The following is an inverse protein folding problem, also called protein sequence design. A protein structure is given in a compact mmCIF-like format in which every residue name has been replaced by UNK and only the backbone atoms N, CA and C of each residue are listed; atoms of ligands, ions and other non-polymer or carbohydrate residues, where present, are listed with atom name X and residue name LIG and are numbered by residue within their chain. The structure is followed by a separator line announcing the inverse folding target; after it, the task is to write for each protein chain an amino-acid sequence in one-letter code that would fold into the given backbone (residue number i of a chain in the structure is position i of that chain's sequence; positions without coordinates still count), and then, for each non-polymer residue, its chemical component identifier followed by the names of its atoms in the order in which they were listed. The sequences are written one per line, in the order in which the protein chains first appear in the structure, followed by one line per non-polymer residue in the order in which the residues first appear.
data_IF_605267893691
#
_entry.id   IF_605267893691
#
_cell.length_a   1.000
_cell.length_b   1.000
_cell.length_c   1.000
_cell.angle_alpha   90.00
_cell.angle_beta   90.00
_cell.angle_gamma   90.00
#
_symmetry.space_group_name_H-M   'P 1'
#
loop_
_entity.id
_entity.type
_entity.pdbx_description
1 polymer ?
#
# COMPACT_ATOMS: atom_id res chain seq x y z
N UNK A 1 2.78 -9.91 7.96
CA UNK A 1 3.20 -8.99 7.18
C UNK A 1 3.10 -9.08 5.24
N UNK A 2 2.98 -9.74 4.75
CA UNK A 2 2.92 -9.02 3.41
C UNK A 2 1.70 -9.12 3.00
N UNK A 3 0.44 -9.92 3.47
CA UNK A 3 -0.95 -9.16 3.74
C UNK A 3 -1.16 -7.45 3.78
N UNK A 4 -0.16 -7.16 4.65
CA UNK A 4 -0.47 -5.54 5.06
C UNK A 4 0.17 -4.80 4.28
N UNK A 5 1.04 -5.19 3.41
CA UNK A 5 1.48 -4.14 2.24
C UNK A 5 0.47 -3.61 1.33
N UNK A 6 -0.84 -4.29 1.45
CA UNK A 6 -1.66 -3.86 0.18
C UNK A 6 -3.20 -3.55 0.87
N UNK A 7 -2.83 -2.91 1.94
CA UNK A 7 -3.99 -1.99 2.82
C UNK A 7 -3.05 -0.85 2.82
N UNK A 8 -1.86 -0.38 2.56
CA UNK A 8 -1.33 0.74 2.87
C UNK A 8 -2.04 2.14 1.85
N UNK A 9 -1.81 3.38 2.90
CA UNK A 9 -2.55 4.68 2.49
C UNK A 9 -2.80 4.52 0.91
N UNK A 10 -1.43 3.77 0.12
CA UNK A 10 -1.15 4.29 -1.40
C UNK A 10 -2.26 3.34 -2.01
N UNK A 11 -2.07 1.90 -2.13
CA UNK A 11 -3.38 1.14 -2.47
C UNK A 11 -4.53 1.66 -2.16
N UNK A 12 -4.78 2.33 -0.64
CA UNK A 12 -6.47 2.55 -0.59
C UNK A 12 -6.86 3.89 -0.92
N UNK A 13 -6.12 4.82 -1.39
CA UNK A 13 -6.39 6.01 -2.14
C UNK A 13 -6.31 5.81 -3.70
N UNK A 14 -5.69 5.18 -4.48
CA UNK A 14 -5.92 4.76 -5.65
C UNK A 14 -7.12 3.69 -6.02
N UNK A 15 -7.69 3.15 -5.01
CA UNK A 15 -8.37 2.59 -5.14
C UNK A 15 -10.04 3.05 -4.92
N UNK A 16 -10.22 4.02 -3.98
CA UNK A 16 -10.79 5.18 -3.51
C UNK A 16 -11.52 6.01 -4.83
N UNK A 17 -10.06 6.36 -5.57
CA UNK A 17 -10.07 7.34 -6.80
C UNK A 17 -10.66 6.40 -7.80
N UNK A 18 -10.06 5.14 -8.17
CA UNK A 18 -10.48 4.89 -9.14
C UNK A 18 -12.32 4.53 -9.21
N UNK A 19 -12.76 4.51 -8.08
CA UNK A 19 -13.93 4.14 -7.43
C UNK A 19 -14.74 5.07 -8.04
N UNK A 20 -14.07 6.40 -7.18
CA UNK A 20 -15.08 7.14 -7.93
C UNK A 20 -14.91 8.33 -9.31
N UNK A 21 -13.57 8.27 -9.73
CA UNK A 21 -13.74 8.69 -11.36
C UNK A 21 -14.30 7.60 -12.11
N UNK A 22 -14.51 6.32 -12.29
CA UNK A 22 -14.51 5.26 -13.10
C UNK A 22 -15.47 4.16 -12.45
N UNK A 23 -15.72 4.16 -11.57
CA UNK A 23 -17.35 3.75 -10.57
C UNK A 23 -16.51 2.02 -10.26
N UNK A 24 -16.60 1.47 -12.02
CA UNK A 24 -16.68 -0.05 -11.34
C UNK A 24 -15.45 -0.76 -13.07
N UNK A 25 -15.14 0.42 -13.37
CA UNK A 25 -14.45 -0.33 -15.09
C UNK A 25 -12.94 -0.64 -14.83
N UNK A 26 -12.75 -0.10 -13.63
CA UNK A 26 -11.22 -0.53 -13.06
C UNK A 26 -10.46 -1.59 -12.25
N UNK A 27 -12.04 -2.46 -12.09
CA UNK A 27 -11.73 -3.66 -11.13
C UNK A 27 -10.97 -4.92 -11.83
N UNK A 28 -11.01 -4.99 -13.09
CA UNK A 28 -10.01 -6.03 -14.05
C UNK A 28 -8.87 -5.35 -13.90
N UNK A 29 -8.75 -4.52 -13.77
CA UNK A 29 -7.13 -4.10 -13.58
C UNK A 29 -6.51 -4.39 -12.20
N UNK A 30 -7.32 -4.33 -10.95
CA UNK A 30 -7.23 -5.05 -10.38
C UNK A 30 -7.05 -6.38 -9.83
N UNK A 31 -8.16 -7.29 -10.63
CA UNK A 31 -8.03 -8.62 -10.64
C UNK A 31 -6.55 -9.09 -11.21
N UNK A 32 -6.27 -8.55 -12.35
CA UNK A 32 -4.87 -8.92 -13.49
C UNK A 32 -3.78 -8.58 -12.53
N UNK A 33 -3.67 -7.45 -11.73
CA UNK A 33 -2.93 -6.78 -11.02
C UNK A 33 -2.64 -7.84 -9.68
N UNK A 34 -3.23 -7.99 -9.20
CA UNK A 34 -2.87 -9.21 -7.91
C UNK A 34 -2.48 -10.40 -8.32
N UNK A 35 -2.79 -11.00 -9.34
CA UNK A 35 -2.56 -12.40 -9.83
C UNK A 35 -1.23 -12.12 -10.19
N UNK A 36 -1.33 -11.09 -10.99
CA UNK A 36 0.65 -10.86 -11.55
C UNK A 36 1.28 -10.55 -10.11
N UNK A 37 0.54 -10.00 -9.57
CA UNK A 37 1.52 -10.10 -7.80
C UNK A 37 1.93 -10.96 -7.22
N UNK A 38 0.60 -11.70 -7.30
CA UNK A 38 0.69 -13.42 -6.88
C UNK A 38 1.94 -14.10 -7.60
N UNK A 39 1.76 -14.20 -8.82
CA UNK A 39 3.09 -15.07 -9.65
C UNK A 39 4.24 -14.34 -8.90
N UNK A 40 4.56 -13.07 -9.62
CA UNK A 40 5.96 -12.76 -9.19
C UNK A 40 6.34 -12.21 -7.92
N UNK A 41 5.64 -12.64 -6.49
CA UNK A 41 5.80 -12.60 -5.18
C UNK A 41 6.53 -14.33 -4.83
N UNK A 42 5.14 -14.69 -5.61
CA UNK A 42 5.49 -16.53 -5.44
C UNK A 42 6.84 -16.85 -6.30
N UNK A 43 7.30 -16.42 -6.93
CA UNK A 43 8.63 -16.59 -7.72
C UNK A 43 9.71 -15.88 -6.90
N UNK A 44 9.68 -14.65 -6.33
CA UNK A 44 10.82 -14.22 -5.51
C UNK A 44 10.70 -15.12 -4.30
N UNK A 45 9.93 -15.61 -3.68
CA UNK A 45 9.96 -16.32 -2.35
C UNK A 45 10.45 -17.74 -2.92
N UNK A 46 9.79 -17.86 -3.96
CA UNK A 46 10.76 -19.75 -4.39
C UNK A 46 12.53 -19.57 -4.55
N UNK A 47 12.77 -18.33 -5.67
CA UNK A 47 13.74 -17.96 -5.41
C UNK A 47 14.78 -17.84 -4.13
N UNK A 48 13.75 -17.42 -3.57
CA UNK A 48 14.58 -17.62 -1.88
C UNK A 48 14.83 -18.88 -1.05
N UNK A 49 13.93 -19.21 -1.03
CA UNK A 49 13.89 -20.86 -0.47
C UNK A 49 15.04 -21.93 -0.98
N UNK A 50 14.86 -21.20 -2.68
CA UNK A 50 15.82 -22.80 -3.25
C UNK A 50 17.26 -22.20 -3.15
N UNK A 51 17.59 -20.29 -3.69
CA UNK A 51 19.07 -20.59 -3.56
C UNK A 51 19.64 -20.57 -2.21
N UNK A 52 18.87 -20.07 -1.10
CA UNK A 52 19.63 -19.54 -0.06
C UNK A 52 20.22 -17.63 0.12
N UNK A 53 19.54 -17.19 -1.10
CA UNK A 53 20.04 -15.90 -1.22
C UNK A 53 18.76 -15.28 -1.72
N UNK A 54 19.27 -13.65 -1.15
CA UNK A 54 17.54 -12.51 -1.76
C UNK A 54 17.66 -12.00 -2.99
N UNK A 55 17.18 -11.60 -3.34
CA UNK A 55 16.93 -11.33 -4.93
C UNK A 55 17.90 -10.15 -5.12
N UNK A 56 18.49 -9.20 -4.40
CA UNK A 56 19.24 -8.47 -4.61
C UNK A 56 20.80 -8.59 -4.53
N UNK A 57 20.77 -9.98 -3.78
CA UNK A 57 22.09 -10.55 -3.83
C UNK A 57 22.44 -11.32 -5.19
N UNK A 58 21.54 -11.78 -5.91
CA UNK A 58 21.77 -12.32 -7.30
C UNK A 58 21.36 -11.71 -8.32
N UNK A 59 20.88 -10.67 -8.55
CA UNK A 59 21.34 -9.79 -9.14
C UNK A 59 22.44 -8.88 -9.07
N UNK A 60 23.10 -8.76 -8.04
CA UNK A 60 25.24 -8.38 -7.88
C UNK A 60 25.47 -9.40 -8.54
N UNK A 61 25.36 -10.60 -8.41
CA UNK A 61 26.34 -11.83 -8.88
C UNK A 61 26.55 -11.91 -10.66
N UNK A 62 25.12 -11.99 -10.67
CA UNK A 62 24.57 -11.92 -12.45
C UNK A 62 24.73 -10.50 -13.56
N UNK A 63 24.86 -9.51 -12.91
CA UNK A 63 24.64 -8.59 -13.51
C UNK A 63 25.78 -7.88 -13.61
N UNK A 64 26.92 -6.78 -14.36
CA UNK A 64 28.03 -6.30 -14.64
C UNK A 64 27.37 -4.79 -13.47
N UNK A 65 28.10 -4.32 -13.15
CA UNK A 65 28.29 -3.27 -11.93
C UNK A 65 27.39 -2.02 -12.85
N UNK A 66 27.74 -1.69 -14.11
CA UNK A 66 26.70 -0.06 -14.34
C UNK A 66 25.14 -0.93 -14.16
N UNK A 67 24.82 -1.99 -14.61
CA UNK A 67 23.32 -2.07 -14.17
C UNK A 67 22.77 -2.35 -12.94
N UNK A 68 23.94 -3.42 -12.21
CA UNK A 68 23.78 -3.58 -10.66
C UNK A 68 23.53 -1.90 -10.21
N UNK A 69 24.33 -0.97 -10.60
CA UNK A 69 23.70 0.64 -9.72
C UNK A 69 22.72 0.85 -10.19
N UNK A 70 22.45 0.91 -11.76
CA UNK A 70 20.98 1.19 -12.16
C UNK A 70 19.86 0.86 -11.84
N UNK A 71 19.77 -0.68 -11.41
CA UNK A 71 19.07 -1.11 -10.65
C UNK A 71 18.88 -1.15 -9.16
N UNK A 72 19.63 -0.92 -8.62
CA UNK A 72 20.05 -0.09 -7.24
C UNK A 72 19.45 1.34 -7.26
N UNK A 73 19.25 2.00 -7.74
CA UNK A 73 18.72 3.28 -8.02
C UNK A 73 17.32 3.52 -7.87
N UNK A 74 17.00 2.52 -8.90
CA UNK A 74 15.78 2.40 -9.45
C UNK A 74 14.98 1.92 -8.93
N UNK A 75 15.49 0.47 -7.58
CA UNK A 75 14.84 0.17 -6.53
C UNK A 75 14.90 0.82 -5.36
N UNK A 76 15.63 1.95 -4.90
CA UNK A 76 16.15 3.07 -3.80
C UNK A 76 14.92 3.84 -4.33
N UNK A 77 14.59 4.56 -5.38
CA UNK A 77 13.76 5.43 -5.85
C UNK A 77 12.32 4.92 -5.49
N UNK A 78 11.66 3.86 -5.77
CA UNK A 78 10.94 3.15 -5.42
C UNK A 78 10.50 3.01 -4.06
N UNK A 79 11.07 2.42 -3.57
CA UNK A 79 11.25 2.30 -1.87
C UNK A 79 10.70 4.00 -1.25
N UNK A 80 11.77 5.28 -2.00
CA UNK A 80 11.23 6.46 -1.44
C UNK A 80 10.29 6.66 -1.95
N UNK A 81 9.32 6.04 -3.12
CA UNK A 81 8.23 6.63 -3.85
C UNK A 81 7.03 6.02 -2.83
N UNK A 82 7.17 5.01 -2.52
CA UNK A 82 6.71 3.88 -1.51
C UNK A 82 6.09 4.84 0.12
N UNK A 83 7.50 5.33 0.23
CA UNK A 83 7.39 6.63 1.54
C UNK A 83 6.51 7.63 1.72
N UNK A 84 6.07 8.33 0.26
CA UNK A 84 5.10 9.40 0.46
C UNK A 84 3.69 9.00 0.77
N UNK A 85 3.04 8.12 -0.11
CA UNK A 85 1.84 7.55 0.60
C UNK A 85 1.76 7.13 1.88
N UNK A 86 2.51 6.93 2.86
CA UNK A 86 2.59 6.56 3.97
C UNK A 86 2.97 8.04 5.05
N UNK A 87 3.87 8.78 4.61
CA UNK A 87 3.66 9.90 5.44
C UNK A 87 2.49 11.27 5.02
N UNK A 88 2.10 11.18 4.22
CA UNK A 88 0.85 11.92 3.88
C UNK A 88 -0.39 11.65 4.17
N UNK A 89 -0.61 9.51 4.21
CA UNK A 89 -1.53 8.73 5.04
C UNK A 89 -1.57 9.13 6.52
N UNK A 90 -0.65 8.85 6.85
CA UNK A 90 -0.23 9.25 8.58
C UNK A 90 -0.68 10.81 9.12
N UNK A 91 -0.14 11.71 7.91
CA UNK A 91 -0.94 13.31 7.78
C UNK A 91 -2.36 13.24 7.58
N UNK A 92 -3.07 12.61 7.13
CA UNK A 92 -4.07 12.58 7.16
C UNK A 92 -5.02 11.83 8.30
N UNK A 93 -4.06 10.88 8.48
CA UNK A 93 -4.65 10.22 10.20
C UNK A 93 -4.52 11.03 10.99
N UNK A 94 -3.91 12.03 11.24
CA UNK A 94 -3.55 13.48 12.34
C UNK A 94 -4.82 14.30 12.18
N UNK A 95 -4.76 14.42 10.73
CA UNK A 95 -5.90 15.94 10.16
C UNK A 95 -7.65 15.60 10.42
N UNK A 96 -8.01 13.93 10.79
CA UNK A 96 -8.74 13.28 11.00
C UNK A 96 -9.12 13.07 12.42
N UNK A 97 -8.12 12.58 13.20
CA UNK A 97 -8.21 12.78 14.43
C UNK A 97 -7.91 13.71 15.27
N UNK A 98 -7.07 14.75 15.16
CA UNK A 98 -7.44 15.83 16.18
C UNK A 98 -7.03 17.13 14.87
N UNK A 99 -7.46 17.15 14.28
CA UNK A 99 -7.93 18.32 12.90
C UNK A 99 -7.05 19.32 12.87
N UNK A 100 -5.67 18.47 13.02
CA UNK A 100 -4.36 19.35 12.63
C UNK A 100 -3.99 19.11 11.31
N UNK A 101 -3.79 20.88 10.58
CA UNK A 101 -3.19 20.68 9.28
C UNK A 101 -2.23 19.91 8.76
N UNK A 102 -2.56 19.41 7.36
CA UNK A 102 -1.68 18.28 6.35
C UNK A 102 -0.27 18.61 6.31
N UNK A 103 -0.13 19.92 6.71
CA UNK A 103 1.44 20.46 6.96
C UNK A 103 2.42 19.89 8.10
N UNK A 104 1.69 20.57 9.12
CA UNK A 104 2.05 20.01 10.47
C UNK A 104 1.85 18.37 11.00
N UNK A 105 0.85 17.86 10.33
CA UNK A 105 0.52 16.40 10.03
C UNK A 105 2.52 15.94 9.27
N UNK A 106 2.74 16.01 8.52
CA UNK A 106 3.83 15.74 7.80
C UNK A 106 4.70 16.28 8.53
N UNK A 107 4.98 17.15 9.53
CA UNK A 107 6.35 17.46 10.41
C UNK A 107 6.60 16.56 11.72
N UNK A 108 4.86 16.10 11.76
CA UNK A 108 4.80 15.51 13.02
C UNK A 108 5.39 13.58 12.80
N UNK A 109 4.92 13.44 11.53
CA UNK A 109 5.35 12.16 11.01
C UNK A 109 6.73 11.88 11.19
N UNK A 110 7.77 12.83 10.67
CA UNK A 110 8.88 12.80 10.91
C UNK A 110 9.43 12.73 12.23
N UNK A 111 8.76 12.98 13.64
CA UNK A 111 8.98 12.45 14.93
C UNK A 111 8.90 11.19 15.36
N UNK A 112 7.03 11.22 14.76
CA UNK A 112 6.43 9.47 14.73
C UNK A 112 7.13 8.36 14.44
N UNK A 113 8.09 8.15 13.52
CA UNK A 113 9.26 7.38 13.12
C UNK A 113 10.12 6.91 14.02
N UNK A 114 10.46 8.18 14.92
CA UNK A 114 11.66 7.87 15.96
C UNK A 114 10.44 7.43 16.93
N UNK A 115 9.50 7.54 16.86
CA UNK A 115 8.91 6.86 18.20
C UNK A 115 8.31 5.23 17.95
N UNK A 116 8.12 5.26 16.91
CA UNK A 116 8.19 3.57 15.95
C UNK A 116 9.62 3.07 16.24
N UNK A 117 10.72 3.36 15.65
CA UNK A 117 11.92 2.95 16.25
C UNK A 117 11.99 2.83 17.52
N UNK A 118 11.70 3.53 18.40
CA UNK A 118 11.96 3.33 19.96
C UNK A 118 10.44 1.89 19.84
N UNK A 119 9.51 1.80 19.66
CA UNK A 119 8.33 0.92 20.12
C UNK A 119 8.91 -0.53 19.22
N UNK A 120 9.72 -0.58 17.94
CA UNK A 120 9.99 -1.92 17.66
C UNK A 120 11.06 -2.67 18.86
N UNK A 121 11.70 -1.86 19.71
CA UNK A 121 12.33 -2.55 20.57
C UNK A 121 11.52 -2.80 21.82
N UNK A 122 10.21 -2.84 21.44
CA UNK A 122 9.37 -3.43 22.71
C UNK A 122 8.76 -4.96 22.15
N UNK A 123 8.72 -5.45 20.81
CA UNK A 123 8.15 -6.31 20.49
C UNK A 123 7.87 -6.57 18.94
N UNK A 124 8.26 -6.77 17.42
CA UNK A 124 7.51 -6.67 16.54
C UNK A 124 6.32 -7.38 16.53
N UNK A 125 6.04 -8.20 17.02
CA UNK A 125 5.29 -9.25 17.20
C UNK A 125 3.43 -8.66 17.71
N UNK A 126 4.29 -8.13 18.52
CA UNK A 126 2.59 -7.55 19.24
C UNK A 126 1.80 -6.50 18.33
N UNK A 127 2.78 -5.32 17.80
CA UNK A 127 2.68 -4.42 16.97
C UNK A 127 2.06 -5.46 15.61
N UNK A 128 2.14 -6.17 15.11
CA UNK A 128 1.68 -6.88 13.89
C UNK A 128 0.29 -7.47 14.60
N UNK A 129 0.20 -8.12 15.11
CA UNK A 129 -1.17 -8.24 15.59
C UNK A 129 -1.98 -7.44 15.65
N UNK A 130 -1.55 -6.17 16.70
CA UNK A 130 -2.32 -4.57 16.75
C UNK A 130 -3.05 -4.27 15.27
N UNK A 131 -2.10 -4.20 14.29
CA UNK A 131 -2.04 -3.25 12.84
C UNK A 131 -3.06 -4.89 12.29
N UNK A 132 -2.85 -5.87 11.93
CA UNK A 132 -3.60 -6.53 11.61
C UNK A 132 -5.10 -6.83 12.28
N UNK A 133 -5.65 -6.26 13.65
CA UNK A 133 -6.85 -6.29 14.44
C UNK A 133 -7.31 -4.76 13.30
N UNK A 134 -6.88 -3.96 13.60
CA UNK A 134 -7.47 -2.56 13.35
C UNK A 134 -7.85 -2.73 12.24
N UNK A 135 -6.74 -3.32 11.13
CA UNK A 135 -7.50 -3.60 9.30
C UNK A 135 -8.58 -4.69 9.39
N UNK A 136 -8.32 -5.63 10.02
CA UNK A 136 -9.94 -6.17 9.83
C UNK A 136 -10.93 -5.52 9.96
N UNK A 137 -10.95 -4.83 11.49
CA UNK A 137 -12.00 -3.78 11.50
C UNK A 137 -12.21 -2.81 10.65
N UNK A 138 -10.94 -2.52 9.99
CA UNK A 138 -11.53 -1.19 8.84
C UNK A 138 -12.68 -2.45 7.42
N UNK A 139 -11.68 -3.48 7.26
CA UNK A 139 -12.69 -4.11 6.54
C UNK A 139 -13.66 -4.75 6.73
N UNK A 140 -14.13 -5.33 7.44
CA UNK A 140 -15.80 -5.09 7.83
C UNK A 140 -16.23 -3.89 8.05
N UNK A 141 -15.69 -3.16 8.12
CA UNK A 141 -16.37 -2.00 8.14
C UNK A 141 -17.27 -1.32 6.79
N UNK A 142 -16.01 -1.71 5.81
CA UNK A 142 -16.17 -1.68 4.21
C UNK A 142 -17.12 -2.88 3.56
N UNK A 143 -17.15 -3.99 4.42
CA UNK A 143 -18.39 -4.98 3.76
C UNK A 143 -19.21 -4.62 4.23
N UNK A 144 -19.46 -3.87 5.76
CA UNK A 144 -20.75 -3.50 6.32
C UNK A 144 -21.14 -2.51 5.48
N UNK A 145 -20.80 -1.51 5.04
CA UNK A 145 -21.28 -0.25 3.74
C UNK A 145 -21.57 -1.12 2.57
N UNK A 146 -20.91 -2.16 1.87
CA UNK A 146 -21.01 -2.92 0.63
C UNK A 146 -22.62 -3.44 0.89
N UNK A 147 -22.81 -3.68 2.06
CA UNK A 147 -24.38 -4.70 2.37
C UNK A 147 -25.50 -3.71 2.31
N UNK A 148 -24.71 -2.72 2.75
CA UNK A 148 -26.31 -1.54 3.04
C UNK A 148 -26.18 -1.22 1.99
N UNK A 149 -25.14 -0.46 0.85
CA UNK A 149 -25.35 0.10 -0.11
C UNK A 149 -25.84 -0.57 -1.68
N UNK A 150 -25.83 -1.75 -1.43
CA UNK A 150 -25.97 -2.19 -2.14
C UNK A 150 -25.61 -2.59 -3.70
N UNK A 151 -24.77 -2.55 -4.00
CA UNK A 151 -24.10 -2.25 -5.25
C UNK A 151 -24.98 -3.20 -6.75
N UNK A 152 -24.99 -2.88 -7.75
CA UNK A 152 -25.57 -3.78 -8.56
C UNK A 152 -24.72 -4.87 -8.89
N UNK A 153 -24.40 -6.22 -8.18
CA UNK A 153 -23.73 -7.22 -8.11
C UNK A 153 -23.32 -7.31 -10.27
N UNK A 154 -24.20 -7.21 -11.19
CA UNK A 154 -24.18 -7.22 -12.24
C UNK A 154 -22.90 -6.42 -12.62
N UNK A 155 -23.59 -4.98 -12.38
CA UNK A 155 -22.38 -4.33 -12.73
C UNK A 155 -20.38 -4.51 -12.04
N UNK A 156 -20.52 -4.84 -10.92
CA UNK A 156 -19.33 -4.93 -10.46
C UNK A 156 -19.03 -6.58 -10.81
N UNK A 157 -19.52 -7.46 -11.45
CA UNK A 157 -19.20 -8.74 -11.74
C UNK A 157 -18.65 -8.26 -13.33
N UNK A 158 -19.07 -7.22 -14.11
CA UNK A 158 -19.45 -6.62 -15.65
C UNK A 158 -17.75 -5.92 -15.47
N UNK A 159 -17.80 -5.31 -14.41
CA UNK A 159 -16.42 -4.67 -14.11
C UNK A 159 -15.00 -5.45 -13.84
N UNK A 160 -15.20 -6.73 -13.33
CA UNK A 160 -14.37 -7.48 -12.82
C UNK A 160 -13.25 -8.17 -13.77
N UNK A 161 -14.64 -8.41 -14.60
CA UNK A 161 -14.28 -9.57 -16.68
C UNK A 161 -14.45 -8.97 -17.19
N UNK A 162 -15.21 -7.78 -17.70
CA UNK A 162 -14.84 -6.92 -18.64
C UNK A 162 -14.22 -5.78 -19.34
N UNK A 163 -12.80 -6.16 -19.66
CA UNK A 163 -12.05 -4.90 -19.95
C UNK A 163 -12.77 -3.69 -20.51
N UNK A 164 -12.53 -2.30 -19.77
CA UNK A 164 -13.06 -1.51 -20.62
C UNK A 164 -12.16 -0.56 -20.07
N UNK A 165 -11.60 0.29 -21.21
CA UNK A 165 -10.83 1.52 -20.45
C UNK A 165 -11.43 2.55 -21.72
N UNK A 166 -12.75 3.07 -20.54
CA UNK A 166 -13.22 4.61 -21.91
C UNK A 166 -12.94 5.77 -20.66
N UNK A 167 -12.47 6.72 -21.44
CA UNK A 167 -12.42 8.49 -20.83
C UNK A 167 -10.54 8.81 -20.70
N UNK A 168 -10.61 9.99 -20.76
CA UNK A 168 -9.75 10.67 -20.88
C UNK A 168 -8.38 10.50 -19.30
N UNK A 169 -7.57 10.04 -19.11
CA UNK A 169 -7.51 9.71 -17.57
C UNK A 169 -7.03 8.12 -17.25
N UNK A 170 -7.64 7.14 -17.63
CA UNK A 170 -8.55 6.24 -17.02
C UNK A 170 -6.99 5.15 -17.29
N UNK A 171 -6.19 5.08 -17.94
CA UNK A 171 -4.64 4.57 -18.15
C UNK A 171 -4.00 5.29 -17.24
N UNK A 172 -3.89 6.21 -16.55
CA UNK A 172 -3.05 6.85 -15.57
C UNK A 172 -3.46 6.10 -14.46
N UNK A 173 -4.71 6.49 -13.98
CA UNK A 173 -5.45 5.61 -13.28
C UNK A 173 -5.00 4.18 -12.89
N UNK A 174 -5.15 3.77 -14.03
CA UNK A 174 -4.76 1.96 -14.44
C UNK A 174 -3.46 1.93 -13.65
N UNK A 175 -2.15 2.65 -14.37
CA UNK A 175 -1.19 2.42 -14.32
C UNK A 175 -0.85 2.66 -12.69
N UNK A 176 -1.43 3.51 -12.11
CA UNK A 176 -1.34 3.98 -10.77
C UNK A 176 -1.44 2.86 -9.55
N UNK A 177 -3.02 2.48 -10.22
CA UNK A 177 -3.39 0.91 -9.37
C UNK A 177 -2.71 0.02 -9.51
N UNK A 178 -2.12 -0.36 -10.74
CA UNK A 178 -0.92 -1.51 -10.91
C UNK A 178 0.16 -1.20 -10.38
N UNK A 179 0.88 -0.11 -10.33
CA UNK A 179 1.89 0.42 -9.52
C UNK A 179 1.58 0.35 -7.84
N UNK A 180 0.58 0.82 -7.36
CA UNK A 180 0.40 0.43 -5.82
C UNK A 180 0.39 -0.88 -5.29
N UNK A 181 -0.37 -2.01 -6.57
CA UNK A 181 -0.56 -3.26 -6.39
C UNK A 181 0.80 -3.72 -6.07
N UNK A 182 1.61 -3.52 -7.11
CA UNK A 182 2.75 -4.31 -8.18
C UNK A 182 4.38 -3.79 -7.75
N UNK A 183 4.50 -3.49 -5.77
CA UNK A 183 4.93 -2.91 -5.17
C UNK A 183 6.71 -3.41 -5.32
N UNK A 184 7.82 -3.18 -6.21
CA UNK A 184 8.79 -3.91 -5.97
C UNK A 184 10.03 -4.04 -4.81
N UNK A 185 9.84 -2.78 -3.95
CA UNK A 185 10.79 -3.15 -2.68
C UNK A 185 9.66 -4.57 -1.95
N UNK A 186 8.31 -4.81 -2.00
CA UNK A 186 7.77 -5.98 -1.71
C UNK A 186 8.86 -7.46 -1.96
N UNK A 187 9.10 -7.30 -3.20
CA UNK A 187 9.59 -8.38 -4.03
C UNK A 187 11.03 -8.73 -2.95
N UNK A 188 11.91 -7.49 -2.96
CA UNK A 188 13.25 -7.77 -2.36
C UNK A 188 13.14 -7.93 -1.04
N UNK A 189 12.08 -7.45 -0.23
CA UNK A 189 11.45 -7.84 1.13
C UNK A 189 10.91 -9.53 1.64
N UNK A 190 10.28 -9.86 0.01
CA UNK A 190 9.52 -11.11 0.49
C UNK A 190 10.59 -11.72 0.55
N UNK A 191 11.73 -11.90 -0.63
CA UNK A 191 12.37 -12.82 -0.97
C UNK A 191 13.40 -13.32 -0.06
N UNK A 192 13.83 -12.24 1.12
CA UNK A 192 14.86 -12.02 2.08
C UNK A 192 14.33 -12.59 3.16
N UNK A 193 12.68 -12.42 3.57
CA UNK A 193 12.04 -12.82 4.71
C UNK A 193 11.73 -13.88 4.90
N UNK A 194 11.55 -14.69 3.53
CA UNK A 194 11.42 -16.32 3.55
C UNK A 194 12.52 -16.85 4.06
N UNK A 195 13.93 -16.54 4.21
CA UNK A 195 15.48 -16.91 4.35
C UNK A 195 15.29 -17.06 6.15
N UNK A 196 14.44 -16.08 7.24
CA UNK A 196 14.07 -16.05 7.98
C UNK A 196 13.75 -17.29 8.96
N UNK A 197 12.99 -17.96 8.07
CA UNK A 197 12.30 -19.01 8.38
C UNK A 197 13.01 -20.49 8.40
N UNK A 198 13.24 -21.10 9.00
CA UNK A 198 13.62 -22.22 9.53
C UNK A 198 13.32 -23.63 7.79
N UNK A 199 13.85 -23.98 6.91
CA UNK A 199 13.51 -24.24 5.81
C UNK A 199 13.99 -25.84 6.01
N UNK A 200 13.88 -26.93 5.71
CA UNK A 200 14.37 -27.99 5.78
C UNK A 200 15.00 -28.11 4.39
N UNK A 201 16.43 -28.35 4.26
CA UNK A 201 17.32 -28.82 3.23
C UNK A 201 16.91 -29.65 2.03
N UNK A 202 16.13 -30.67 2.85
CA UNK A 202 15.94 -31.48 1.73
C UNK A 202 14.89 -31.11 0.22
N UNK A 203 15.00 -31.59 -0.21
CA UNK A 203 14.03 -31.20 -1.90
C UNK A 203 12.66 -31.15 -1.68
N UNK A 204 12.06 -32.47 -0.95
CA UNK A 204 10.73 -32.39 -0.91
C UNK A 204 10.34 -31.18 0.20
N UNK A 205 11.39 -31.59 1.57
CA UNK A 205 11.34 -29.50 2.06
C UNK A 205 11.16 -28.47 1.60
N UNK A 206 11.83 -28.81 0.58
CA UNK A 206 11.83 -27.13 -0.28
C UNK A 206 10.22 -27.29 -1.01
N UNK A 207 10.03 -28.31 -1.61
CA UNK A 207 8.72 -28.14 -2.61
C UNK A 207 7.71 -27.55 -1.58
N UNK A 208 7.97 -28.34 0.08
CA UNK A 208 6.59 -28.26 0.98
C UNK A 208 6.75 -27.11 1.23
N UNK A 209 7.51 -26.32 1.47
CA UNK A 209 7.65 -25.04 1.98
C UNK A 209 7.47 -23.99 0.77
N UNK A 210 8.10 -23.99 -0.39
CA UNK A 210 7.16 -23.05 -1.48
C UNK A 210 5.72 -23.62 -1.44
N UNK A 211 5.35 -24.59 -1.25
CA UNK A 211 3.86 -24.75 -1.43
C UNK A 211 3.07 -24.06 -0.65
N UNK A 212 3.42 -24.25 0.90
CA UNK A 212 3.25 -23.38 2.05
C UNK A 212 3.54 -21.69 1.48
N UNK A 213 4.25 -21.17 1.05
CA UNK A 213 4.44 -19.70 0.95
C UNK A 213 3.30 -19.23 -0.36
N UNK A 214 3.21 -20.03 -1.02
CA UNK A 214 1.96 -20.14 -2.14
C UNK A 214 0.64 -19.89 -1.69
N UNK A 215 0.24 -20.88 -0.68
CA UNK A 215 -0.80 -20.92 -0.14
C UNK A 215 -0.93 -19.41 0.61
N UNK A 216 0.04 -19.15 1.17
CA UNK A 216 0.16 -18.25 2.62
C UNK A 216 -0.01 -16.57 1.57
N UNK A 217 0.38 -16.22 0.97
CA UNK A 217 0.70 -15.98 -0.12
C UNK A 217 -1.03 -15.61 -0.94
N UNK A 218 -1.35 -16.62 -1.48
CA UNK A 218 -2.59 -16.74 -2.37
C UNK A 218 -3.63 -16.29 -1.04
N UNK A 219 -4.03 -16.64 0.03
CA UNK A 219 -4.90 -15.96 0.78
C UNK A 219 -4.93 -14.75 1.23
N UNK A 220 -3.63 -14.39 1.62
CA UNK A 220 -3.60 -13.02 1.64
C UNK A 220 -3.93 -12.14 0.70
N UNK A 221 -3.43 -12.55 -0.75
CA UNK A 221 -3.83 -11.56 -1.48
C UNK A 221 -5.39 -12.20 -2.17
N UNK A 222 -5.74 -13.11 -1.67
CA UNK A 222 -7.40 -13.01 -1.83
C UNK A 222 -7.99 -12.02 -0.66
N UNK A 223 -7.72 -12.40 0.06
CA UNK A 223 -8.28 -11.05 1.42
C UNK A 223 -8.10 -9.66 0.73
N UNK A 224 -6.60 -9.27 0.31
CA UNK A 224 -6.73 -7.99 -0.19
C UNK A 224 -7.84 -7.62 -1.48
N UNK A 225 -8.02 -8.74 -2.73
CA UNK A 225 -8.77 -8.65 -3.21
C UNK A 225 -10.25 -8.28 -2.80
N UNK A 226 -10.68 -8.74 -2.02
CA UNK A 226 -12.18 -8.91 -1.32
C UNK A 226 -12.20 -7.36 -0.77
N UNK A 227 -10.89 -6.67 -0.04
CA UNK A 227 -11.17 -5.20 0.63
C UNK A 227 -11.02 -4.35 -0.74
N UNK A 228 -10.07 -4.72 -1.57
CA UNK A 228 -10.46 -3.65 -2.52
C UNK A 228 -11.95 -3.38 -3.72
N UNK A 229 -11.91 -4.65 -3.88
CA UNK A 229 -13.38 -4.91 -4.57
C UNK A 229 -14.42 -3.87 -3.98
N UNK A 230 -14.46 -4.29 -2.54
CA UNK A 230 -15.34 -3.62 -1.55
C UNK A 230 -15.11 -1.87 -1.20
N UNK A 231 -13.87 -1.45 -1.55
CA UNK A 231 -13.60 0.24 -1.50
C UNK A 231 -13.86 0.52 -2.48
N UNK A 232 -13.60 -0.06 -3.71
CA UNK A 232 -14.22 0.45 -5.05
C UNK A 232 -15.65 0.81 -5.45
N UNK A 233 -16.26 -0.61 -5.11
CA UNK A 233 -17.99 -1.05 -5.57
C UNK A 233 -18.31 0.00 -4.30
N UNK A 234 -17.85 0.53 -3.31
CA UNK A 234 -18.37 1.30 -2.00
C UNK A 234 -18.24 2.69 -2.81
N UNK A 235 -16.99 3.36 -3.28
CA UNK A 235 -17.03 4.56 -3.58
C UNK A 235 -17.47 5.14 -5.03
N UNK A 236 -17.34 4.12 -5.82
CA UNK A 236 -18.50 4.29 -7.23
C UNK A 236 -19.78 4.10 -6.92
N UNK A 237 -20.49 3.28 -5.64
CA UNK A 237 -22.05 3.37 -5.77
C UNK A 237 -22.13 4.79 -5.29
N UNK A 238 -21.52 5.26 -3.93
CA UNK A 238 -21.65 6.18 -3.51
C UNK A 238 -21.75 7.41 -4.28
N UNK A 239 -20.50 7.63 -4.74
CA UNK A 239 -20.31 8.88 -5.89
C UNK A 239 -20.50 9.01 -6.91
N UNK A 240 -21.23 7.56 -7.76
CA UNK A 240 -22.48 7.92 -8.84
C UNK A 240 -23.80 7.93 -8.59
N UNK A 241 -24.07 7.86 -6.98
CA UNK A 241 -25.86 7.55 -6.65
C UNK A 241 -26.16 8.98 -7.16
N UNK A 242 -27.92 8.74 -7.79
CA UNK A 242 -28.56 10.15 -8.38
C UNK A 242 -29.14 10.91 -7.36
N UNK A 243 -28.63 10.84 -6.01
CA UNK A 243 -29.18 11.71 -4.81
C UNK A 243 -28.18 12.37 -3.84
N UNK A 244 -27.40 12.81 -4.60
CA UNK A 244 -26.04 13.24 -3.65
C UNK A 244 -26.33 14.67 -3.12
N UNK A 245 -26.02 15.59 -1.94
CA UNK A 245 -26.14 16.64 -2.23
C UNK A 245 -24.76 17.57 -2.61
N UNK A 246 -24.69 18.66 -2.97
CA UNK A 246 -23.89 19.48 -3.80
C UNK A 246 -22.58 19.32 -2.90
N UNK A 247 -21.97 19.36 -1.47
CA UNK A 247 -21.53 19.34 -0.66
C UNK A 247 -20.16 17.98 -1.38
N UNK A 248 -21.69 16.63 -1.67
CA UNK A 248 -21.29 15.25 -1.40
C UNK A 248 -20.63 14.99 -2.88
N UNK A 249 -21.29 15.85 -3.87
CA UNK A 249 -20.33 15.96 -5.21
C UNK A 249 -18.79 16.37 -5.44
N UNK A 250 -18.93 17.84 -5.13
CA UNK A 250 -17.38 18.17 -4.65
C UNK A 250 -16.14 17.20 -3.93
N UNK A 251 -16.68 16.85 -2.55
CA UNK A 251 -16.02 15.67 -2.24
C UNK A 251 -15.76 14.35 -3.03
N UNK A 252 -16.59 13.99 -3.80
CA UNK A 252 -16.52 12.98 -4.96
C UNK A 252 -15.69 13.16 -6.25
N UNK A 253 -15.67 14.42 -6.44
CA UNK A 253 -14.75 15.05 -7.72
C UNK A 253 -13.22 14.88 -7.09
N UNK A 254 -12.74 15.36 -5.58
CA UNK A 254 -11.60 15.23 -5.45
C UNK A 254 -11.72 14.40 -4.04
N UNK A 255 -11.63 13.06 -4.23
CA UNK A 255 -11.95 12.15 -3.32
C UNK A 255 -10.37 11.29 -3.10
N UNK A 256 -10.42 12.22 -1.50
CA UNK A 256 -8.96 12.04 -0.89
C UNK A 256 -8.70 11.35 0.32
N UNK A 257 -8.20 10.55 1.04
CA UNK A 257 -7.88 9.56 1.95
C UNK A 257 -8.34 10.74 3.46
N UNK A 258 -8.42 12.30 3.58
CA UNK A 258 -8.83 12.66 4.69
C UNK A 258 -10.20 13.19 4.72
N UNK A 259 -11.29 13.15 3.77
CA UNK A 259 -12.45 13.19 2.82
C UNK A 259 -12.58 11.62 3.31
N UNK A 260 -12.56 10.34 2.75
CA UNK A 260 -12.98 9.17 2.34
C UNK A 260 -13.78 8.63 3.90
N UNK A 261 -13.34 9.18 4.75
CA UNK A 261 -13.99 8.33 5.91
C UNK A 261 -15.97 8.84 6.02
N UNK A 262 -16.12 9.79 5.20
CA UNK A 262 -17.53 9.80 4.72
C UNK A 262 -18.25 8.18 4.18
N UNK A 263 -17.57 7.70 3.36
CA UNK A 263 -18.11 6.74 2.99
C UNK A 263 -18.64 5.45 3.76
N UNK A 264 -17.38 5.63 4.90
CA UNK A 264 -18.29 4.97 6.29
C UNK A 264 -19.22 5.27 6.94
N UNK A 265 -19.59 6.39 6.98
CA UNK A 265 -21.21 7.18 7.54
C UNK A 265 -22.16 6.36 8.20
N UNK A 266 -22.48 5.00 7.11
CA UNK A 266 -23.55 5.14 7.53
C UNK A 266 -23.62 3.15 8.36
N UNK A 267 -22.55 2.88 8.44
CA UNK A 267 -22.25 1.96 9.67
C UNK A 267 -21.41 2.39 10.33
N UNK A 268 -20.60 3.71 10.69
CA UNK A 268 -19.73 4.02 11.80
C UNK A 268 -20.43 5.58 12.31
N UNK A 269 -21.31 5.68 12.06
CA UNK A 269 -22.35 7.01 12.08
C UNK A 269 -20.96 8.25 12.91
N UNK A 270 -20.57 8.85 13.86
CA UNK A 270 -19.90 10.00 13.88
C UNK A 270 -18.34 9.16 14.44
N UNK A 271 -18.66 8.16 14.60
CA UNK A 271 -17.09 7.51 14.98
C UNK A 271 -16.50 7.10 14.16
N UNK A 272 -17.05 7.14 12.17
CA UNK A 272 -16.30 6.89 11.07
C UNK A 272 -15.20 7.44 10.93
N UNK A 273 -14.62 8.80 11.16
CA UNK A 273 -13.67 9.61 10.92
C UNK A 273 -12.50 9.29 12.23
N UNK A 274 -13.02 8.88 13.20
CA UNK A 274 -12.34 8.00 14.51
C UNK A 274 -11.69 6.70 14.25
N UNK A 275 -12.25 5.61 13.64
CA UNK A 275 -12.06 4.13 13.53
C UNK A 275 -11.31 4.37 12.02
N UNK A 276 -11.45 5.15 11.24
CA UNK A 276 -11.06 4.95 10.22
C UNK A 276 -8.80 5.86 10.22
N UNK A 277 -9.13 6.99 10.87
CA UNK A 277 -8.23 7.57 10.79
C UNK A 277 -6.92 6.72 12.20
N UNK A 278 -7.63 6.10 13.21
CA UNK A 278 -6.75 5.25 13.38
C UNK A 278 -6.04 4.24 12.76
N UNK A 279 -6.75 3.40 11.95
CA UNK A 279 -6.64 2.63 11.24
C UNK A 279 -5.87 2.83 9.83
N UNK A 280 -5.76 3.96 9.36
CA UNK A 280 -5.18 4.84 8.81
C UNK A 280 -3.45 5.05 9.39
N UNK A 281 -4.04 5.36 10.28
CA UNK A 281 -2.57 5.78 11.36
C UNK A 281 -1.43 4.17 11.26
N UNK A 282 -2.82 3.16 11.87
CA UNK A 282 -1.47 1.58 12.16
C UNK A 282 -1.65 1.35 10.46
N UNK A 283 -1.99 1.40 10.03
CA UNK A 283 -1.33 1.17 8.34
C UNK A 283 -0.31 1.76 7.96
N UNK A 284 -0.19 3.04 7.94
CA UNK A 284 1.50 3.97 7.39
C UNK A 284 2.08 3.09 8.37
N UNK A 285 1.94 3.54 10.01
CA UNK A 285 3.07 2.99 10.65
C UNK A 285 3.68 1.40 10.42
N UNK A 286 2.89 0.30 9.53
CA UNK A 286 3.18 -0.84 9.33
C UNK A 286 3.82 -0.96 8.13
N UNK A 287 3.79 -0.23 7.27
CA UNK A 287 4.12 0.19 5.71
C UNK A 287 5.75 0.83 5.68
N UNK A 288 5.63 1.91 6.86
CA UNK A 288 7.20 1.92 7.14
C UNK A 288 8.42 1.13 7.41
N UNK A 289 7.69 0.17 8.29
CA UNK A 289 8.48 -0.84 8.69
C UNK A 289 9.28 -1.78 7.80
N UNK A 290 8.07 -2.11 7.12
CA UNK A 290 8.12 -3.29 5.77
C UNK A 290 9.18 -2.41 4.84
N UNK A 291 9.10 -0.83 4.32
CA UNK A 291 10.23 -0.11 3.73
C UNK A 291 11.32 0.06 4.16
N UNK A 292 11.26 0.26 5.34
CA UNK A 292 12.86 0.18 5.84
C UNK A 292 13.61 -1.23 6.13
N UNK A 293 12.82 -2.24 6.10
CA UNK A 293 13.56 -3.36 5.92
C UNK A 293 13.80 -3.34 4.69
N UNK A 294 12.98 -3.99 3.52
CA UNK A 294 13.00 -3.63 2.22
C UNK A 294 14.46 -2.68 1.66
N UNK A 295 14.31 -1.45 1.94
CA UNK A 295 15.52 -0.96 1.77
C UNK A 295 16.86 -1.36 2.51
N UNK A 296 17.06 -2.06 3.36
CA UNK A 296 17.83 -2.51 3.97
C UNK A 296 18.11 -3.49 3.62
N UNK A 297 17.59 -4.49 2.91
CA UNK A 297 17.98 -5.77 2.20
C UNK A 297 18.22 -5.48 0.58
N UNK A 298 17.47 -4.26 0.06
CA UNK A 298 18.28 -3.76 -1.22
C UNK A 298 19.81 -2.87 -1.03
N UNK A 299 20.05 -2.15 -0.10
CA UNK A 299 21.25 -1.54 0.42
C UNK A 299 22.15 -2.90 0.41
N UNK A 300 22.30 -3.47 1.72
CA UNK A 300 22.56 -4.85 1.45
C UNK A 300 23.55 -5.51 0.41
N UNK A 301 22.39 -6.12 -0.26
CA UNK A 301 22.06 -6.92 -1.33
C UNK A 301 23.18 -6.36 -2.57
N UNK A 302 23.02 -5.16 -3.14
CA UNK A 302 23.50 -4.41 -4.13
C UNK A 302 24.98 -3.49 -3.86
N UNK A 303 25.07 -3.36 -2.77
CA UNK A 303 26.08 -2.52 -2.57
C UNK A 303 27.16 -2.72 -1.20
N UNK A 304 26.59 -4.12 -0.58
CA UNK A 304 27.35 -4.46 0.80
C UNK A 304 27.12 -3.63 1.98
N UNK A 305 26.71 -2.41 1.78
CA UNK A 305 26.75 -1.43 3.00
C UNK A 305 25.96 -1.85 4.06
N UNK A 306 26.36 -1.99 4.77
CA UNK A 306 25.81 -2.38 6.51
C UNK A 306 25.62 -0.98 7.14
N UNK A 307 24.49 -0.17 6.72
CA UNK A 307 23.93 0.74 7.50
C UNK A 307 22.93 0.39 8.73
N UNK A 308 22.97 1.10 9.63
CA UNK A 308 22.02 1.01 11.12
C UNK A 308 20.63 1.29 10.21
N UNK A 309 19.72 0.58 10.92
CA UNK A 309 18.01 0.76 10.26
C UNK A 309 17.66 1.81 10.69
N UNK A 310 17.83 2.81 12.08
CA UNK A 310 17.59 3.70 11.77
C UNK A 310 18.02 4.72 11.28
N UNK A 311 19.82 4.73 10.86
CA UNK A 311 20.05 5.99 10.01
C UNK A 311 19.27 5.84 8.92
N UNK A 312 19.44 4.59 8.06
CA UNK A 312 18.32 4.50 6.56
C UNK A 312 16.85 4.92 6.91
N UNK A 313 16.05 4.45 7.93
CA UNK A 313 14.77 5.20 7.71
C UNK A 313 14.97 6.58 8.02
N UNK A 314 15.26 7.37 9.11
CA UNK A 314 15.79 8.69 8.89
C UNK A 314 16.48 9.45 7.52
N UNK A 315 17.03 8.65 7.03
CA UNK A 315 17.96 9.39 5.58
C UNK A 315 16.36 8.95 4.68
N UNK A 316 15.62 7.51 4.37
CA UNK A 316 14.87 8.11 3.37
C UNK A 316 13.70 8.45 3.94
N UNK A 317 13.09 8.91 5.27
CA UNK A 317 12.06 9.89 5.44
C UNK A 317 11.94 11.34 5.36
N UNK A 318 13.18 11.97 5.65
CA UNK A 318 13.74 12.99 4.74
C UNK A 318 13.67 13.55 3.68
N UNK A 319 14.03 12.24 3.16
CA UNK A 319 14.16 12.48 1.64
C UNK A 319 12.32 12.61 0.88
N UNK A 320 11.47 11.67 1.47
CA UNK A 320 10.07 11.47 1.09
C UNK A 320 9.57 12.91 1.56
N UNK A 321 9.73 13.19 2.75
CA UNK A 321 8.98 14.29 3.81
C UNK A 321 9.15 15.89 3.25
N UNK A 322 10.68 15.67 2.38
CA UNK A 322 10.66 17.32 1.33
C UNK A 322 9.39 17.78 0.38
N UNK A 323 9.69 16.63 -0.79
CA UNK A 323 8.26 17.04 -1.59
C UNK A 323 7.13 16.85 -0.82
N UNK A 324 6.49 15.80 0.15
CA UNK A 324 5.44 16.24 0.45
C UNK A 324 5.48 17.18 1.66
N UNK A 325 5.85 17.89 2.04
CA UNK A 325 5.93 19.44 2.85
C UNK A 325 5.85 20.33 1.82
N UNK A 326 6.39 20.35 0.74
CA UNK A 326 6.74 21.30 -0.05
C UNK A 326 5.08 21.26 -0.69
N UNK A 327 4.94 20.48 -1.65
CA UNK A 327 3.58 19.76 -2.32
C UNK A 327 2.06 20.27 -1.22
N UNK A 328 2.46 19.94 0.32
CA UNK A 328 1.26 19.83 1.21
C UNK A 328 0.56 21.93 1.48
N UNK A 329 2.36 22.57 1.70
CA UNK A 329 1.70 23.74 1.97
C UNK A 329 1.44 24.67 0.70
N UNK A 330 2.31 24.23 -0.27
CA UNK A 330 1.38 24.91 -1.70
C UNK A 330 0.06 24.52 -2.43
N UNK A 331 -0.23 23.27 -2.12
CA UNK A 331 -1.56 22.53 -2.58
C UNK A 331 -2.12 22.37 -1.47
N UNK A 332 -2.20 22.07 -0.51
CA UNK A 332 -3.18 21.65 0.79
C UNK A 332 -3.46 20.56 0.83
N UNK A 333 -4.15 19.64 1.27
CA UNK A 333 -4.71 18.11 1.05
C UNK A 333 -4.83 17.96 -0.45
N UNK A 334 -5.49 18.47 -1.27
CA UNK A 334 -5.93 18.21 -2.57
C UNK A 334 -4.36 17.63 -3.55
N UNK A 335 -3.79 18.60 -3.36
CA UNK A 335 -2.27 18.42 -3.58
C UNK A 335 -1.50 16.95 -3.28
N UNK A 336 -1.72 17.44 -1.93
CA UNK A 336 -0.59 15.95 -1.37
C UNK A 336 -1.50 14.64 -2.09
N UNK A 337 -2.85 14.31 -1.97
CA UNK A 337 -3.54 13.42 -2.73
C UNK A 337 -3.47 13.15 -3.73
N UNK A 338 -2.68 14.38 -4.63
CA UNK A 338 -2.33 14.36 -5.76
C UNK A 338 -0.77 13.44 -6.07
N UNK A 339 -0.10 13.79 -5.03
CA UNK A 339 1.07 13.23 -4.73
C UNK A 339 1.47 11.88 -4.66
N UNK A 340 0.61 11.25 -3.82
CA UNK A 340 -0.07 9.79 -3.60
C UNK A 340 0.18 9.25 -5.04
N UNK A 341 -0.74 9.39 -5.92
CA UNK A 341 -0.88 9.06 -7.36
C UNK A 341 0.22 9.31 -7.82
N UNK A 342 1.02 10.42 -8.09
CA UNK A 342 2.37 10.32 -9.05
C UNK A 342 3.10 9.64 -8.51
N UNK A 343 3.33 9.37 -6.84
CA UNK A 343 4.64 8.40 -6.42
C UNK A 343 3.95 6.73 -6.88
N UNK A 344 2.68 6.54 -7.18
CA UNK A 344 2.32 5.10 -7.24
C UNK A 344 2.34 4.78 -8.92
N UNK A 345 2.32 6.34 -9.99
CA UNK A 345 2.70 6.01 -11.21
C UNK A 345 4.26 5.91 -11.52
N UNK A 346 4.83 6.31 -10.97
CA UNK A 346 6.25 6.61 -10.49
C UNK A 346 6.61 4.68 -9.82
N UNK A 347 6.05 3.87 -9.38
CA UNK A 347 6.00 2.82 -8.95
C UNK A 347 5.81 1.98 -10.00
N UNK A 348 4.56 2.23 -10.89
CA UNK A 348 4.49 1.21 -11.95
C UNK A 348 4.58 1.31 -13.36
#
# INVERSE_FOLDING_TARGET
MVSLAYLDPGNLETDLQAGANHRYELLWVILIGLIFALIIQSLAANLGVVTGKHLAEICKSEYPKPVMICLWLLAEVAVIAADIPEVIGTAFAFYLLFRIPVWIGVLITGSSTLLLLGLQRYGVRKLEFLISMLVFVMAACFFGELSIVKPPAKEVLKGLFIPKLKGNGATGDAIALLGALVMPHNLFLHSALVLSRKTPSSVRGIKDACGFFLYESGFALFVALLINIAVISVSGTVCFGENLSAEDIDKCSDLSLDNSSFLLKNVLGRSSSIVYGVALLASGQSSTITGTYAGQYIMQGFLDIKMKTWLRNLMTRCIAIAPSLVVSIIGGSNGAGRLIIIASVLIG
#
